data_IF_720609537119
#
_entry.id   IF_720609537119
#
_cell.length_a   1.000
_cell.length_b   1.000
_cell.length_c   1.000
_cell.angle_alpha   90.00
_cell.angle_beta   90.00
_cell.angle_gamma   90.00
#
_symmetry.space_group_name_H-M   'P 1'
#
loop_
_entity.id
_entity.type
_entity.pdbx_description
1 polymer ?
#
# COMPACT_ATOMS: atom_id res chain seq x y z
N UNK A 1 -15.08 -39.42 0.54
CA UNK A 1 -15.39 -39.02 1.50
C UNK A 1 -14.39 -37.67 2.14
N UNK A 2 -14.19 -36.37 1.46
CA UNK A 2 -13.53 -35.53 1.78
C UNK A 2 -14.43 -34.71 2.43
N UNK A 3 -14.33 -34.13 3.61
CA UNK A 3 -14.76 -32.79 4.68
C UNK A 3 -14.56 -31.76 4.24
N UNK A 4 -14.86 -31.07 3.76
CA UNK A 4 -15.02 -29.71 2.86
C UNK A 4 -15.69 -29.37 4.09
N UNK A 5 -14.42 -28.15 4.83
CA UNK A 5 -15.82 -27.58 5.91
C UNK A 5 -16.35 -26.88 5.97
N UNK A 6 -17.13 -26.94 7.25
CA UNK A 6 -18.53 -26.06 7.36
C UNK A 6 -18.86 -24.92 7.61
N UNK A 7 -19.58 -24.08 6.79
CA UNK A 7 -20.04 -22.46 6.69
C UNK A 7 -19.64 -22.21 8.16
N UNK A 8 -19.59 -21.44 8.69
CA UNK A 8 -19.76 -20.19 10.07
C UNK A 8 -20.37 -19.57 9.65
N UNK A 9 -21.45 -20.03 9.38
CA UNK A 9 -22.78 -19.10 9.37
C UNK A 9 -24.21 -20.18 10.24
N UNK A 10 -24.56 -19.59 10.98
CA UNK A 10 -26.01 -20.08 11.58
C UNK A 10 -27.34 -20.49 11.05
N UNK A 11 -27.99 -20.95 11.65
CA UNK A 11 -28.92 -22.20 11.02
C UNK A 11 -30.02 -21.49 10.07
N UNK A 12 -30.42 -20.79 9.07
CA UNK A 12 -31.18 -19.93 8.22
C UNK A 12 -30.38 -19.61 7.30
N UNK A 13 -29.88 -20.14 6.03
CA UNK A 13 -29.78 -19.82 4.80
C UNK A 13 -29.20 -21.69 3.65
N UNK A 14 -30.63 -22.32 3.09
CA UNK A 14 -30.67 -22.57 2.02
C UNK A 14 -30.43 -22.05 0.84
N UNK A 15 -29.96 -21.24 0.63
CA UNK A 15 -29.85 -20.27 -0.85
C UNK A 15 -28.99 -21.06 -1.78
N UNK A 16 -29.52 -20.99 -2.84
CA UNK A 16 -28.86 -21.93 -3.92
C UNK A 16 -27.18 -21.01 -4.11
N UNK A 17 -26.09 -21.73 -3.78
CA UNK A 17 -24.84 -21.10 -4.51
C UNK A 17 -24.54 -20.01 -4.41
N UNK A 18 -25.24 -18.61 -4.03
CA UNK A 18 -25.20 -17.39 -4.65
C UNK A 18 -23.81 -16.34 -4.54
N UNK A 19 -23.33 -16.71 -3.10
CA UNK A 19 -22.19 -15.94 -2.82
C UNK A 19 -22.10 -17.00 -1.20
N UNK A 20 -21.04 -17.93 -1.21
CA UNK A 20 -20.20 -18.83 -0.66
C UNK A 20 -19.46 -18.00 0.54
N UNK A 21 -19.38 -16.69 0.45
CA UNK A 21 -18.32 -16.26 1.48
C UNK A 21 -19.19 -14.88 1.19
N UNK A 22 -20.21 -14.19 2.83
CA UNK A 22 -20.62 -12.66 2.45
C UNK A 22 -19.62 -12.08 2.75
N UNK A 23 -18.25 -12.07 3.57
CA UNK A 23 -17.35 -11.08 4.07
C UNK A 23 -16.69 -10.97 2.38
N UNK A 24 -15.89 -11.66 1.10
CA UNK A 24 -15.56 -11.58 0.71
C UNK A 24 -16.70 -11.09 -1.15
N UNK A 25 -16.76 -9.85 -1.51
CA UNK A 25 -17.09 -10.14 -2.58
C UNK A 25 -16.75 -10.45 -3.84
N UNK A 26 -15.61 -11.15 -3.87
CA UNK A 26 -14.43 -11.74 -4.90
C UNK A 26 -15.14 -13.32 -5.03
N UNK A 27 -15.81 -13.87 -3.50
CA UNK A 27 -15.93 -15.41 -3.45
C UNK A 27 -17.23 -15.18 -3.69
N UNK A 28 -18.15 -15.95 -5.08
CA UNK A 28 -19.00 -15.64 -5.48
C UNK A 28 -19.39 -16.62 -6.42
N UNK A 29 -20.47 -16.82 -6.95
CA UNK A 29 -20.68 -17.48 -8.40
C UNK A 29 -20.39 -16.58 -9.70
N UNK A 30 -19.72 -15.86 -10.25
CA UNK A 30 -18.98 -14.93 -11.02
C UNK A 30 -17.48 -14.87 -10.31
N UNK A 31 -17.21 -15.53 -9.50
CA UNK A 31 -15.85 -15.51 -9.14
C UNK A 31 -14.77 -16.35 -10.08
N UNK A 32 -13.73 -16.44 -9.63
CA UNK A 32 -13.11 -16.89 -11.10
C UNK A 32 -12.06 -17.58 -10.04
N UNK A 33 -11.73 -19.37 -10.54
CA UNK A 33 -10.99 -20.15 -9.60
C UNK A 33 -9.63 -19.65 -9.48
N UNK A 34 -8.77 -19.53 -8.03
CA UNK A 34 -7.83 -19.44 -7.77
C UNK A 34 -6.97 -20.66 -7.80
N UNK A 35 -6.14 -20.94 -8.21
CA UNK A 35 -5.55 -22.64 -7.94
C UNK A 35 -4.23 -22.54 -6.27
N UNK A 36 -4.65 -21.69 -5.81
CA UNK A 36 -4.14 -21.88 -4.23
C UNK A 36 -4.31 -23.10 -3.31
N UNK A 37 -3.14 -23.44 -2.35
CA UNK A 37 -3.43 -24.37 -1.42
C UNK A 37 -4.04 -24.30 -0.81
N UNK A 38 -4.81 -23.13 0.03
CA UNK A 38 -6.04 -22.58 0.81
C UNK A 38 -7.58 -23.27 0.56
N UNK A 39 -7.70 -24.32 -0.96
CA UNK A 39 -8.36 -24.67 -1.57
C UNK A 39 -9.75 -24.15 -1.29
N UNK A 40 -9.63 -22.97 -1.54
CA UNK A 40 -11.12 -22.01 -1.44
C UNK A 40 -11.73 -22.02 -2.55
N UNK A 41 -13.39 -22.14 -2.50
CA UNK A 41 -14.00 -22.09 -3.53
C UNK A 41 -14.75 -20.51 -4.08
N UNK A 42 -13.50 -20.22 -4.95
CA UNK A 42 -14.50 -19.02 -5.57
C UNK A 42 -15.13 -18.64 -6.33
N UNK A 43 -15.63 -19.41 -6.92
CA UNK A 43 -16.65 -19.39 -8.02
C UNK A 43 -18.08 -20.03 -7.15
N UNK A 44 -17.73 -20.69 -5.48
CA UNK A 44 -18.82 -21.41 -5.10
C UNK A 44 -19.71 -22.67 -6.45
N UNK A 45 -18.56 -23.48 -6.84
CA UNK A 45 -19.48 -24.48 -8.06
C UNK A 45 -19.41 -25.68 -6.98
N UNK A 46 -18.93 -25.54 -6.01
CA UNK A 46 -18.52 -26.86 -4.56
C UNK A 46 -17.47 -27.47 -5.12
N UNK A 47 -16.48 -27.03 -5.92
CA UNK A 47 -14.92 -27.25 -6.53
C UNK A 47 -14.47 -26.37 -6.25
N UNK A 48 -13.04 -26.29 -4.91
CA UNK A 48 -12.64 -25.19 -4.84
C UNK A 48 -11.20 -25.11 -5.63
N UNK A 49 -11.14 -26.70 -6.18
CA UNK A 49 -10.02 -26.28 -7.67
C UNK A 49 -10.01 -27.20 -8.28
N UNK A 50 -10.64 -27.41 -9.31
CA UNK A 50 -11.16 -27.88 -10.27
C UNK A 50 -10.10 -28.66 -11.12
N UNK A 51 -9.68 -29.98 -11.05
CA UNK A 51 -8.79 -30.49 -11.55
C UNK A 51 -9.04 -29.74 -12.98
N UNK A 52 -10.08 -29.48 -13.89
CA UNK A 52 -9.77 -29.11 -14.82
C UNK A 52 -9.23 -27.92 -15.37
N UNK A 53 -9.47 -27.03 -14.90
CA UNK A 53 -8.87 -25.11 -14.44
C UNK A 53 -7.32 -25.40 -13.89
N UNK A 54 -7.31 -26.19 -12.76
CA UNK A 54 -6.24 -26.30 -12.05
C UNK A 54 -4.66 -26.96 -12.67
N UNK A 55 -5.00 -28.40 -13.05
CA UNK A 55 -3.90 -28.84 -13.95
C UNK A 55 -3.24 -27.88 -15.37
N UNK A 56 -1.79 -28.02 -15.31
CA UNK A 56 -1.50 -27.73 -17.01
C UNK A 56 -0.64 -28.49 -17.25
N UNK A 57 0.13 -28.20 -18.19
CA UNK A 57 1.40 -28.76 -19.09
C UNK A 57 2.75 -27.47 -18.41
N UNK A 58 3.56 -28.07 -18.39
CA UNK A 58 5.12 -27.60 -18.21
C UNK A 58 5.23 -26.32 -19.16
N UNK A 59 5.35 -24.64 -18.99
CA UNK A 59 5.32 -24.00 -19.77
C UNK A 59 4.23 -23.42 -20.87
N UNK A 60 2.64 -23.94 -20.42
CA UNK A 60 1.92 -23.28 -20.68
C UNK A 60 1.55 -22.01 -20.22
N UNK A 61 0.95 -21.00 -20.60
CA UNK A 61 0.56 -19.85 -20.53
C UNK A 61 -0.80 -19.69 -20.70
N UNK A 62 -1.89 -19.23 -19.61
CA UNK A 62 -2.81 -18.76 -19.52
C UNK A 62 -3.25 -17.22 -18.68
N UNK A 63 -4.41 -16.74 -19.42
CA UNK A 63 -4.39 -15.18 -18.65
C UNK A 63 -4.64 -15.40 -17.37
N UNK A 64 -4.24 -14.09 -16.41
CA UNK A 64 -4.30 -14.12 -15.16
C UNK A 64 -5.32 -14.06 -14.67
N UNK A 65 -6.38 -14.91 -13.60
CA UNK A 65 -7.50 -15.34 -13.32
C UNK A 65 -7.55 -13.55 -12.04
N UNK A 66 -6.79 -13.27 -11.98
CA UNK A 66 -7.19 -11.88 -10.56
C UNK A 66 -7.71 -10.64 -11.96
N UNK A 67 -8.47 -10.06 -11.11
CA UNK A 67 -9.04 -8.81 -11.61
C UNK A 67 -7.96 -7.65 -11.89
N UNK A 68 -8.48 -6.49 -12.88
CA UNK A 68 -7.99 -5.29 -12.61
C UNK A 68 -6.35 -5.36 -13.40
N UNK A 69 -5.41 -4.99 -13.44
CA UNK A 69 -4.38 -4.57 -14.25
C UNK A 69 -3.03 -6.39 -14.22
N UNK A 70 -3.98 -6.88 -13.30
CA UNK A 70 -3.28 -8.05 -13.28
C UNK A 70 -3.75 -9.07 -14.13
N UNK A 71 -5.43 -8.91 -14.50
CA UNK A 71 -5.55 -9.74 -15.63
C UNK A 71 -5.50 -9.81 -16.68
N UNK A 72 -4.65 -8.76 -17.12
CA UNK A 72 -3.62 -8.29 -18.07
C UNK A 72 -2.58 -8.83 -18.48
N UNK A 73 -2.46 -9.65 -17.63
CA UNK A 73 -0.74 -10.71 -17.35
C UNK A 73 -1.32 -12.12 -17.70
N UNK A 74 0.08 -13.18 -17.68
CA UNK A 74 0.02 -14.45 -18.16
C UNK A 74 0.34 -15.00 -16.83
N UNK A 75 -0.12 -16.07 -16.39
CA UNK A 75 0.22 -17.25 -15.35
C UNK A 75 1.15 -18.34 -16.85
N UNK A 76 2.33 -18.73 -15.93
CA UNK A 76 3.03 -19.76 -16.36
C UNK A 76 2.81 -21.03 -15.77
N UNK A 77 2.31 -22.03 -16.42
CA UNK A 77 2.79 -23.44 -16.04
C UNK A 77 4.43 -23.53 -15.40
N UNK A 78 4.40 -24.25 -13.60
CA UNK A 78 5.63 -24.97 -13.51
C UNK A 78 5.45 -25.92 -12.93
N UNK A 79 6.03 -27.34 -13.14
CA UNK A 79 5.79 -28.44 -12.68
C UNK A 79 4.30 -28.87 -12.23
N UNK A 80 3.40 -28.51 -13.28
CA UNK A 80 1.86 -29.16 -13.60
C UNK A 80 0.82 -28.16 -12.67
N UNK A 81 1.57 -27.44 -11.68
CA UNK A 81 0.84 -26.13 -11.18
C UNK A 81 0.52 -24.63 -11.55
N UNK A 82 -0.08 -23.98 -12.05
CA UNK A 82 0.17 -22.48 -12.62
C UNK A 82 0.69 -21.73 -11.45
N UNK A 83 1.68 -20.93 -12.16
CA UNK A 83 2.58 -19.98 -10.79
C UNK A 83 2.24 -18.74 -10.60
N UNK A 84 2.13 -17.76 -9.43
CA UNK A 84 2.16 -16.62 -9.51
C UNK A 84 1.17 -15.61 -11.28
N UNK A 85 0.56 -14.69 -10.98
CA UNK A 85 0.11 -13.83 -12.25
C UNK A 85 1.83 -13.22 -12.68
N UNK A 86 2.10 -13.23 -13.73
CA UNK A 86 3.71 -13.02 -14.38
C UNK A 86 3.27 -11.80 -14.90
N UNK A 87 3.08 -10.61 -13.75
CA UNK A 87 3.27 -9.61 -14.09
C UNK A 87 5.33 -9.16 -14.37
N UNK A 88 5.72 -8.66 -15.28
CA UNK A 88 7.27 -8.44 -14.70
C UNK A 88 7.34 -7.35 -13.04
N UNK A 89 7.96 -7.49 -12.42
CA UNK A 89 7.88 -6.94 -11.05
C UNK A 89 7.43 -5.61 -11.67
N UNK A 90 6.50 -5.09 -11.66
CA UNK A 90 6.40 -3.35 -11.64
C UNK A 90 7.01 -2.68 -10.09
N UNK A 91 7.31 -1.63 -9.97
CA UNK A 91 7.10 -1.19 -8.92
C UNK A 91 5.69 -0.67 -8.16
N UNK A 92 5.15 -1.08 -7.52
CA UNK A 92 4.06 -0.09 -7.15
C UNK A 92 3.60 0.98 -7.17
N UNK A 93 2.68 1.60 -8.02
CA UNK A 93 2.14 3.04 -7.91
C UNK A 93 0.85 2.92 -6.97
N UNK A 94 1.17 4.40 -6.09
CA UNK A 94 0.10 4.83 -5.49
C UNK A 94 -1.66 5.05 -6.18
N UNK A 95 -2.09 4.18 -6.69
CA UNK A 95 -2.95 4.81 -7.83
C UNK A 95 -4.18 3.66 -7.23
N UNK A 96 -4.46 2.95 -6.08
CA UNK A 96 -5.58 2.06 -5.76
C UNK A 96 -5.29 0.74 -6.37
N UNK A 97 -4.62 0.19 -7.25
CA UNK A 97 -4.51 -1.04 -8.38
C UNK A 97 -3.21 -2.00 -7.49
N UNK A 98 -3.20 -2.91 -7.72
CA UNK A 98 -2.10 -3.99 -7.17
C UNK A 98 -1.15 -4.32 -8.57
N UNK A 99 -0.31 -3.79 -8.77
CA UNK A 99 0.50 -2.99 -9.82
C UNK A 99 1.76 -4.49 -10.47
N UNK A 100 1.82 -4.72 -9.23
CA UNK A 100 3.01 -6.41 -9.10
C UNK A 100 2.13 -7.23 -8.61
N UNK A 101 1.66 -7.52 -8.79
CA UNK A 101 0.04 -9.05 -8.58
C UNK A 101 0.78 -9.66 -7.33
N UNK A 102 0.79 -9.13 -6.28
CA UNK A 102 1.38 -9.69 -5.30
C UNK A 102 0.39 -10.12 -4.54
N UNK A 103 -0.85 -9.44 -4.53
CA UNK A 103 -2.14 -9.77 -3.80
C UNK A 103 -2.19 -8.37 -2.65
N UNK A 104 -1.06 -7.51 -2.41
CA UNK A 104 -1.64 -6.62 -1.50
C UNK A 104 -1.83 -5.02 -2.55
N UNK A 105 -2.03 -4.04 -1.95
CA UNK A 105 -2.21 -2.34 -3.22
C UNK A 105 -2.01 -1.94 -2.79
N UNK A 106 -0.87 -1.28 -3.29
CA UNK A 106 0.02 -0.02 -3.08
C UNK A 106 1.31 -0.25 -1.88
N UNK A 107 1.45 -1.21 -1.77
CA UNK A 107 2.38 -1.67 -0.48
C UNK A 107 4.03 -1.68 -1.21
N UNK A 108 4.71 -2.25 0.03
CA UNK A 108 6.12 -2.13 -0.39
C UNK A 108 6.65 -0.47 -0.53
N UNK A 109 7.78 -0.39 -0.81
CA UNK A 109 8.14 1.62 -0.09
C UNK A 109 8.21 1.78 -1.74
N UNK A 110 7.69 1.32 -2.82
CA UNK A 110 7.40 2.26 -3.73
C UNK A 110 6.46 2.86 -4.10
N UNK A 111 5.58 2.38 -3.81
CA UNK A 111 4.03 3.23 -3.78
C UNK A 111 4.70 4.46 -3.44
N UNK A 112 5.44 4.79 -2.04
CA UNK A 112 5.11 6.38 -1.83
C UNK A 112 6.34 6.47 -2.81
N UNK A 113 7.09 6.23 -3.35
CA UNK A 113 8.21 6.36 -4.35
C UNK A 113 7.13 6.93 -5.76
N UNK A 114 6.33 6.71 -6.04
CA UNK A 114 5.70 6.63 -6.93
C UNK A 114 5.03 8.27 -6.71
N UNK A 115 5.22 9.00 -6.29
CA UNK A 115 4.91 9.87 -5.29
C UNK A 115 5.40 11.22 -6.13
N UNK A 116 5.50 12.35 -6.49
CA UNK A 116 5.76 13.15 -7.26
C UNK A 116 6.60 13.83 -5.60
N UNK A 117 7.64 14.79 -5.78
CA UNK A 117 8.84 15.08 -4.84
C UNK A 117 8.25 17.15 -4.75
N UNK A 118 7.49 17.25 -3.30
CA UNK A 118 7.33 18.82 -3.00
C UNK A 118 8.38 18.66 -2.60
N UNK A 119 8.86 19.74 -2.22
CA UNK A 119 10.26 20.54 -1.30
C UNK A 119 10.09 20.53 -0.16
N UNK A 120 10.75 19.48 0.34
CA UNK A 120 11.18 19.03 2.02
C UNK A 120 9.82 18.30 2.69
N UNK A 121 9.12 17.42 1.65
CA UNK A 121 7.78 16.39 2.21
C UNK A 121 8.44 14.90 1.76
N UNK A 122 7.86 14.51 3.11
CA UNK A 122 7.53 12.61 2.99
C UNK A 122 6.34 12.57 2.32
N UNK A 123 5.66 11.86 1.34
CA UNK A 123 4.61 10.92 1.30
C UNK A 123 4.40 9.88 1.80
N UNK A 124 2.81 9.69 1.81
CA UNK A 124 2.37 8.26 2.14
C UNK A 124 1.33 8.30 1.05
N UNK A 125 0.97 6.62 0.57
CA UNK A 125 -0.24 6.68 0.21
C UNK A 125 -1.35 6.14 0.81
N UNK A 126 -2.06 7.37 0.61
CA UNK A 126 -3.53 7.39 0.76
C UNK A 126 -4.68 6.83 -0.21
N UNK A 127 -4.58 5.38 -0.43
CA UNK A 127 -4.90 4.82 -1.70
C UNK A 127 -6.19 5.24 -1.79
N UNK A 128 -6.48 6.12 -3.64
CA UNK A 128 -5.85 5.92 -4.60
C UNK A 128 -5.05 7.31 -4.66
N UNK A 129 -4.29 8.27 -3.69
CA UNK A 129 -4.01 9.62 -3.81
C UNK A 129 -2.89 9.45 -2.84
N UNK A 130 -1.63 9.86 -3.48
CA UNK A 130 -0.61 10.57 -2.70
C UNK A 130 -0.71 11.70 -1.90
N UNK A 131 -0.59 11.86 -0.63
CA UNK A 131 -1.04 12.67 0.80
C UNK A 131 0.54 12.76 1.26
N UNK A 132 0.88 14.39 1.29
CA UNK A 132 2.15 14.96 2.31
C UNK A 132 1.52 14.41 3.67
N UNK A 133 2.95 13.49 3.84
CA UNK A 133 2.94 12.97 5.17
C UNK A 133 3.26 13.64 6.69
N UNK A 134 4.54 14.21 5.90
CA UNK A 134 4.93 15.31 6.88
C UNK A 134 6.13 15.87 6.27
N UNK A 135 6.33 17.04 6.62
CA UNK A 135 7.70 17.91 6.19
C UNK A 135 8.89 17.12 6.71
N UNK A 136 9.93 17.12 5.91
CA UNK A 136 11.52 16.53 6.50
C UNK A 136 11.88 17.29 7.75
N UNK A 137 12.57 16.45 8.34
CA UNK A 137 13.15 16.48 9.49
C UNK A 137 14.06 18.32 9.67
N UNK A 138 13.53 19.53 10.39
CA UNK A 138 14.18 20.15 10.24
C UNK A 138 13.64 21.49 9.34
N UNK A 139 12.55 21.19 8.60
CA UNK A 139 11.45 21.57 7.81
C UNK A 139 10.14 21.81 8.32
N UNK A 140 9.61 23.27 8.07
CA UNK A 140 7.79 23.53 7.80
C UNK A 140 7.42 24.31 6.76
N UNK A 141 5.95 24.04 6.40
CA UNK A 141 4.97 25.36 5.91
C UNK A 141 4.97 26.38 6.27
N UNK A 142 5.72 27.16 6.87
CA UNK A 142 5.28 28.58 7.53
C UNK A 142 4.06 29.31 6.70
N UNK A 143 3.82 29.21 5.86
CA UNK A 143 2.89 29.97 4.80
C UNK A 143 1.48 29.52 5.05
N UNK A 144 1.67 28.17 5.63
CA UNK A 144 0.54 27.19 5.82
C UNK A 144 -0.56 26.68 4.76
N UNK A 145 0.61 26.43 3.89
CA UNK A 145 0.22 25.72 2.38
C UNK A 145 1.37 24.31 2.40
N UNK A 146 0.87 23.42 2.99
CA UNK A 146 1.96 22.47 2.74
C UNK A 146 1.64 21.85 1.04
N UNK A 147 0.85 21.86 0.14
CA UNK A 147 0.69 21.75 -1.01
C UNK A 147 2.08 21.95 -2.03
N UNK A 148 3.24 23.55 -1.73
CA UNK A 148 3.51 23.78 -2.48
C UNK A 148 5.22 22.72 -1.47
N UNK A 149 4.96 22.39 -0.42
CA UNK A 149 6.31 22.05 0.51
C UNK A 149 6.13 22.65 1.89
N UNK A 150 7.88 22.32 2.28
CA UNK A 150 7.69 22.94 3.69
C UNK A 150 9.54 23.51 3.06
N UNK A 151 8.90 24.54 2.82
CA UNK A 151 9.85 25.39 1.69
C UNK A 151 10.67 26.23 3.06
N UNK A 152 10.49 26.13 4.28
CA UNK A 152 11.45 27.14 5.19
C UNK A 152 11.93 26.39 6.48
N UNK A 153 13.31 26.47 6.20
CA UNK A 153 14.14 25.91 7.36
C UNK A 153 14.07 26.71 9.32
N UNK A 154 13.70 25.01 9.35
CA UNK A 154 13.87 25.31 11.00
C UNK A 154 14.53 25.24 11.85
N UNK A 155 15.89 25.21 11.34
CA UNK A 155 16.95 25.55 11.87
C UNK A 155 17.51 27.12 12.04
N UNK A 156 16.82 28.04 11.39
CA UNK A 156 17.33 29.38 11.54
C UNK A 156 16.47 30.03 13.00
N UNK A 157 17.12 31.65 13.44
CA UNK A 157 16.43 32.18 14.90
C UNK A 157 15.46 32.99 14.08
N UNK A 158 15.19 32.70 13.18
CA UNK A 158 13.84 33.41 13.24
C UNK A 158 12.36 32.22 13.15
N UNK A 159 12.95 30.79 12.74
CA UNK A 159 11.87 29.79 12.93
C UNK A 159 12.14 28.75 13.73
N UNK A 160 13.09 28.45 15.36
CA UNK A 160 13.51 27.93 15.22
C UNK A 160 13.14 26.57 16.10
N UNK A 161 12.96 25.47 15.28
CA UNK A 161 12.15 24.11 16.07
C UNK A 161 10.71 24.41 15.22
N UNK A 162 10.29 25.75 14.86
CA UNK A 162 8.78 25.92 14.51
C UNK A 162 8.67 26.95 14.04
N UNK A 163 7.90 27.16 13.30
CA UNK A 163 6.98 28.27 12.18
C UNK A 163 7.20 29.33 13.39
N UNK A 164 7.81 30.68 13.26
CA UNK A 164 7.63 31.90 13.81
C UNK A 164 7.59 32.02 15.22
N UNK A 165 9.05 30.85 15.55
CA UNK A 165 9.69 30.40 16.76
C UNK A 165 10.73 31.62 16.63
N UNK A 166 11.18 32.62 16.99
CA UNK A 166 11.78 33.72 17.07
C UNK A 166 12.89 33.42 18.08
N UNK A 167 14.15 33.08 18.21
CA UNK A 167 15.04 33.27 19.01
C UNK A 167 15.68 34.95 19.64
N UNK A 168 16.21 35.11 20.59
CA UNK A 168 16.36 36.32 21.43
C UNK A 168 17.63 36.70 20.30
N UNK A 169 17.73 38.10 20.52
CA UNK A 169 19.07 38.67 19.87
C UNK A 169 20.14 38.12 20.36
N UNK A 170 21.08 37.66 19.84
CA UNK A 170 22.10 37.03 20.52
C UNK A 170 22.16 35.86 20.42
N UNK A 171 20.99 34.39 20.79
CA UNK A 171 20.97 33.45 20.95
C UNK A 171 20.94 32.39 19.45
N UNK A 172 21.30 31.35 19.25
CA UNK A 172 21.72 30.59 18.47
C UNK A 172 20.73 29.64 18.25
N UNK A 173 20.32 28.91 17.02
CA UNK A 173 19.23 27.91 17.18
C UNK A 173 19.85 26.75 17.05
N UNK A 174 19.14 25.40 18.36
CA UNK A 174 20.50 24.39 17.94
C UNK A 174 18.77 23.50 17.58
N UNK A 175 18.96 21.41 17.06
CA UNK A 175 18.17 21.02 17.61
C UNK A 175 17.06 21.02 18.65
N UNK A 176 17.65 21.35 19.93
CA UNK A 176 17.34 21.39 21.23
C UNK A 176 16.54 22.58 21.20
N UNK A 177 16.38 23.63 20.42
CA UNK A 177 15.56 24.99 20.43
C UNK A 177 16.75 26.20 20.68
N UNK A 178 16.11 27.49 20.55
CA UNK A 178 16.76 28.32 20.73
C UNK A 178 17.65 28.38 22.22
N UNK A 179 19.27 28.28 22.08
CA UNK A 179 19.84 28.39 23.19
C UNK A 179 20.86 30.21 23.56
N UNK A 180 20.80 30.73 24.28
CA UNK A 180 20.89 32.05 24.60
C UNK A 180 22.83 32.18 24.53
N UNK A 181 23.05 33.30 23.73
CA UNK A 181 24.66 33.79 23.80
C UNK A 181 25.10 33.73 24.54
N UNK A 182 26.44 32.89 24.98
CA UNK A 182 27.24 33.38 25.93
C UNK A 182 27.78 34.71 25.82
N UNK A 183 26.51 35.84 26.28
CA UNK A 183 26.87 37.35 26.17
C UNK A 183 28.13 36.78 27.57
N UNK A 184 29.45 37.24 27.52
CA UNK A 184 30.21 37.45 28.33
C UNK A 184 29.94 38.58 29.20
N UNK A 185 29.33 38.18 30.24
CA UNK A 185 28.89 39.27 31.64
C UNK A 185 30.20 39.85 31.78
N UNK A 186 30.08 41.41 30.78
CA UNK A 186 31.39 42.38 31.46
C UNK A 186 30.75 42.19 33.06
N UNK A 187 31.56 41.84 33.69
CA UNK A 187 31.87 42.13 35.20
C UNK A 187 31.88 43.83 35.15
N UNK A 188 30.93 44.79 35.50
CA UNK A 188 31.29 46.21 35.85
C UNK A 188 32.11 46.34 37.21
#
# INVERSE_FOLDING_TARGET
LAIGETCSGGPLALAPRTDCDDGMSSINPSGTEQCDPEMRDEDCDGTANPVSLCECTNGQLRPCPLPGVCGTSSQTCMNGAWGSCGVSPSNETCNGLDDDCDGMTDDEPDATTSCGSVAHTTFACASPSCEIASCDMGWGACDSSVGNGCETSLDTTSHCGACNAYCLPGASCTPSGCRPGLVWARKF
#
